data_IF_373105606883
#
_entry.id   IF_373105606883
#
_cell.length_a   1.000
_cell.length_b   1.000
_cell.length_c   1.000
_cell.angle_alpha   90.00
_cell.angle_beta   90.00
_cell.angle_gamma   90.00
#
_symmetry.space_group_name_H-M   'P 1'
#
loop_
_entity.id
_entity.type
_entity.pdbx_description
1 polymer ?
#
# COMPACT_ATOMS: atom_id res chain seq x y z
N UNK A 1 4.42 17.19 10.35
CA UNK A 1 5.14 18.31 11.28
C UNK A 1 6.51 17.80 11.57
N UNK A 2 7.13 17.81 11.54
CA UNK A 2 8.82 17.51 12.40
C UNK A 2 8.67 17.82 13.74
N UNK A 3 7.84 18.42 14.36
CA UNK A 3 7.88 18.26 16.09
C UNK A 3 6.91 18.80 16.41
N UNK A 4 6.02 18.45 17.63
CA UNK A 4 4.65 18.39 17.93
C UNK A 4 4.28 19.82 18.53
N UNK A 5 3.42 20.49 18.29
CA UNK A 5 2.71 21.71 18.78
C UNK A 5 3.05 21.79 20.31
N UNK A 6 3.18 20.86 20.81
CA UNK A 6 3.71 21.53 22.41
C UNK A 6 5.33 21.59 22.31
N UNK A 7 5.95 20.86 21.57
CA UNK A 7 7.58 21.63 21.43
C UNK A 7 7.53 22.64 20.66
N UNK A 8 6.75 23.11 20.07
CA UNK A 8 7.06 24.19 19.02
C UNK A 8 6.44 25.33 19.76
N UNK A 9 5.40 25.20 21.01
CA UNK A 9 5.05 26.22 22.22
C UNK A 9 5.69 26.50 22.85
N UNK A 10 6.96 25.86 22.94
CA UNK A 10 7.99 26.56 24.53
C UNK A 10 8.79 27.04 23.52
N UNK A 11 9.12 27.53 22.48
CA UNK A 11 10.17 28.18 21.42
C UNK A 11 10.40 29.46 21.59
N UNK A 12 11.18 30.25 22.29
CA UNK A 12 10.89 31.64 22.12
C UNK A 12 11.26 32.41 20.75
N UNK A 13 11.49 33.56 20.52
CA UNK A 13 10.98 34.45 19.25
C UNK A 13 12.76 33.67 18.11
N UNK A 14 13.67 33.94 18.99
CA UNK A 14 14.85 33.61 18.46
C UNK A 14 14.57 32.28 17.87
N UNK A 15 14.07 31.35 18.59
CA UNK A 15 14.32 30.04 18.61
C UNK A 15 13.51 29.53 17.70
N UNK A 16 12.55 30.63 17.61
CA UNK A 16 11.53 30.29 16.36
C UNK A 16 11.71 30.64 14.76
N UNK A 17 13.77 32.01 15.00
CA UNK A 17 13.49 31.99 13.66
C UNK A 17 14.56 30.76 13.02
N UNK A 18 15.15 30.02 14.12
CA UNK A 18 15.44 29.13 13.59
C UNK A 18 14.73 27.67 13.43
N UNK A 19 13.89 27.94 14.37
CA UNK A 19 12.68 26.52 13.82
C UNK A 19 12.11 27.24 12.31
N UNK A 20 11.82 28.29 11.96
CA UNK A 20 11.51 28.72 10.40
C UNK A 20 12.49 28.48 9.34
N UNK A 21 13.69 28.62 9.83
CA UNK A 21 14.41 28.29 8.73
C UNK A 21 14.97 27.25 8.38
N UNK A 22 15.15 26.30 9.44
CA UNK A 22 15.28 24.59 9.47
C UNK A 22 13.91 24.14 8.77
N UNK A 23 12.65 24.27 8.73
CA UNK A 23 11.94 23.89 8.22
C UNK A 23 11.57 24.16 6.69
N UNK A 24 12.12 25.90 6.24
CA UNK A 24 12.05 25.80 4.94
C UNK A 24 13.40 25.23 4.27
N UNK A 25 14.58 24.55 4.87
CA UNK A 25 15.93 24.49 4.24
C UNK A 25 16.67 22.85 4.68
N UNK A 26 15.67 22.24 4.98
CA UNK A 26 15.63 21.13 5.81
C UNK A 26 16.95 20.18 4.89
N UNK A 27 16.89 20.12 3.93
CA UNK A 27 17.98 19.40 3.21
C UNK A 27 19.73 20.25 2.91
N UNK A 28 19.41 21.47 3.51
CA UNK A 28 20.71 22.03 3.79
C UNK A 28 21.00 21.82 5.09
N UNK A 29 20.54 22.19 6.20
CA UNK A 29 20.44 22.35 7.55
C UNK A 29 20.93 20.49 7.74
N UNK A 30 20.70 20.02 7.01
CA UNK A 30 21.48 18.34 6.46
C UNK A 30 22.89 18.06 6.98
N UNK A 31 23.42 18.90 6.03
CA UNK A 31 25.08 19.18 5.67
C UNK A 31 25.49 19.94 6.61
N UNK A 32 24.58 20.88 7.02
CA UNK A 32 26.03 22.04 7.87
C UNK A 32 26.03 21.61 9.44
N UNK A 33 26.80 22.30 9.67
CA UNK A 33 27.48 21.78 10.80
C UNK A 33 27.13 23.16 12.01
N UNK A 34 26.85 23.47 13.54
CA UNK A 34 26.00 24.15 14.37
C UNK A 34 26.54 25.12 14.07
N UNK A 35 27.85 25.46 13.73
CA UNK A 35 28.22 27.30 13.16
C UNK A 35 27.60 27.64 11.88
N UNK A 36 27.13 26.37 11.37
CA UNK A 36 26.98 27.48 9.72
C UNK A 36 25.48 27.50 10.06
N UNK A 37 24.85 26.76 10.57
CA UNK A 37 23.04 27.00 11.07
C UNK A 37 23.18 27.93 12.05
N UNK A 38 24.18 28.44 12.79
CA UNK A 38 23.67 29.54 13.86
C UNK A 38 24.02 30.98 12.77
N UNK A 39 25.15 30.88 12.25
CA UNK A 39 25.37 32.09 10.93
C UNK A 39 24.41 32.06 10.16
N UNK A 40 23.86 30.83 9.33
CA UNK A 40 22.92 31.29 8.98
C UNK A 40 21.22 31.82 8.97
N UNK A 41 20.95 31.33 10.43
CA UNK A 41 19.94 31.95 11.24
C UNK A 41 20.27 33.02 12.11
N UNK A 42 21.50 33.95 11.56
CA UNK A 42 21.67 34.61 12.59
C UNK A 42 21.49 34.89 13.58
N UNK A 43 21.88 33.51 14.96
CA UNK A 43 21.50 33.23 15.87
C UNK A 43 23.30 32.67 16.76
N UNK A 44 23.56 33.06 17.97
CA UNK A 44 24.69 31.86 18.29
C UNK A 44 24.38 30.19 18.50
N UNK A 45 25.50 29.96 18.48
CA UNK A 45 25.58 28.19 18.62
C UNK A 45 24.96 27.87 20.16
N UNK A 46 25.17 29.50 21.16
CA UNK A 46 24.38 28.46 22.04
C UNK A 46 22.81 28.42 22.12
N UNK A 47 22.37 29.48 21.18
CA UNK A 47 20.83 29.32 20.50
C UNK A 47 20.53 28.09 20.14
N UNK A 48 21.24 27.61 19.23
CA UNK A 48 20.91 26.21 18.54
C UNK A 48 20.97 25.63 19.71
N UNK A 49 22.30 24.91 20.76
CA UNK A 49 21.78 24.05 21.37
C UNK A 49 20.70 24.14 22.45
N UNK A 50 20.44 25.46 22.66
CA UNK A 50 18.88 25.34 23.53
C UNK A 50 17.48 25.12 23.40
N UNK A 51 17.82 25.37 21.77
CA UNK A 51 16.57 24.91 20.68
C UNK A 51 16.63 23.61 20.33
N UNK A 52 17.79 22.53 20.56
CA UNK A 52 17.85 21.14 20.46
C UNK A 52 17.15 20.78 21.68
N UNK A 53 17.55 21.29 22.87
CA UNK A 53 17.12 20.04 24.32
C UNK A 53 15.53 20.80 24.31
N UNK A 54 15.13 21.77 23.90
CA UNK A 54 13.47 22.21 23.81
C UNK A 54 12.81 21.42 22.97
N UNK A 55 13.37 20.85 22.16
CA UNK A 55 12.99 20.01 20.88
C UNK A 55 13.36 18.23 21.64
N UNK A 56 13.57 17.90 23.08
CA UNK A 56 13.66 16.65 23.51
C UNK A 56 15.09 16.40 22.96
N UNK A 57 16.13 16.78 22.48
CA UNK A 57 17.84 16.46 21.50
C UNK A 57 18.50 16.70 22.41
N UNK A 58 19.66 15.75 22.82
CA UNK A 58 20.63 15.85 23.63
C UNK A 58 22.08 17.33 22.91
N UNK A 59 21.26 17.44 21.81
CA UNK A 59 22.23 18.09 21.02
C UNK A 59 22.25 18.69 20.00
N UNK A 60 22.77 19.14 19.20
CA UNK A 60 22.79 19.52 17.59
C UNK A 60 22.74 17.63 16.69
N UNK A 61 23.51 17.10 17.18
CA UNK A 61 23.30 15.81 16.28
C UNK A 61 22.60 15.02 16.27
N UNK A 62 22.18 14.88 17.47
CA UNK A 62 21.24 13.83 17.99
C UNK A 62 19.76 14.89 17.01
N UNK A 63 19.75 15.93 17.04
CA UNK A 63 18.96 16.88 16.28
C UNK A 63 18.90 16.25 14.97
N UNK A 64 19.87 16.78 14.23
CA UNK A 64 20.24 16.55 12.93
C UNK A 64 19.62 14.62 12.38
N UNK A 65 19.99 13.32 13.49
CA UNK A 65 19.78 12.44 13.04
C UNK A 65 18.19 12.26 13.68
N UNK A 66 17.42 13.11 14.17
CA UNK A 66 16.05 12.82 14.21
C UNK A 66 15.34 13.96 12.85
N UNK A 67 15.80 14.73 12.37
CA UNK A 67 15.84 15.66 11.23
C UNK A 67 15.71 15.03 9.92
N UNK A 68 16.87 14.15 10.04
CA UNK A 68 17.36 13.63 8.88
C UNK A 68 16.23 12.04 8.66
N UNK A 69 15.66 11.24 10.09
CA UNK A 69 15.06 9.91 9.83
C UNK A 69 13.40 11.04 9.36
N UNK A 70 13.21 12.20 9.50
CA UNK A 70 12.37 13.01 9.65
C UNK A 70 11.68 12.99 8.07
N UNK A 71 12.79 13.78 7.49
CA UNK A 71 13.52 13.88 6.33
C UNK A 71 13.38 12.50 4.92
N UNK A 72 13.72 11.39 5.33
CA UNK A 72 13.63 10.43 4.87
C UNK A 72 12.24 9.59 5.02
N UNK A 73 11.19 9.90 6.01
CA UNK A 73 9.90 9.30 5.91
C UNK A 73 9.00 10.62 5.37
N UNK A 74 9.35 11.63 5.04
CA UNK A 74 9.24 12.76 4.34
C UNK A 74 9.15 12.87 2.53
N UNK A 75 10.52 12.05 2.47
CA UNK A 75 10.75 11.86 0.84
C UNK A 75 9.93 11.37 -0.05
N UNK A 76 9.01 12.14 -0.38
CA UNK A 76 7.62 11.70 -1.20
C UNK A 76 8.78 11.19 -2.51
N UNK A 77 8.65 9.76 -2.78
CA UNK A 77 9.30 9.09 -4.22
C UNK A 77 9.04 10.14 -4.88
N UNK A 78 10.40 10.58 -5.65
CA UNK A 78 10.65 11.29 -7.15
C UNK A 78 9.90 10.72 -8.02
N UNK A 79 8.83 11.52 -8.85
CA UNK A 79 7.73 11.03 -10.31
C UNK A 79 8.39 10.00 -10.48
N UNK A 80 9.78 9.78 -10.69
CA UNK A 80 10.47 9.02 -11.41
C UNK A 80 11.07 7.53 -10.87
N UNK A 81 10.85 7.55 -9.43
CA UNK A 81 10.79 6.13 -8.76
C UNK A 81 9.71 5.21 -8.97
N UNK A 82 8.24 5.95 -9.63
CA UNK A 82 7.09 5.21 -9.42
C UNK A 82 6.98 4.93 -10.57
N UNK A 83 7.19 5.66 -11.90
CA UNK A 83 7.35 4.93 -13.19
C UNK A 83 8.63 3.88 -13.29
N UNK A 84 9.81 3.72 -12.91
CA UNK A 84 10.52 2.86 -12.62
C UNK A 84 9.90 1.74 -12.02
N UNK A 85 8.93 1.79 -10.78
CA UNK A 85 8.20 0.41 -10.39
C UNK A 85 7.32 0.13 -11.04
N UNK A 86 6.77 0.77 -11.85
CA UNK A 86 5.74 0.37 -12.74
C UNK A 86 6.32 -0.50 -14.00
N UNK A 87 7.32 -0.02 -14.26
CA UNK A 87 8.08 -0.58 -15.48
C UNK A 87 8.73 -1.47 -15.04
N UNK A 88 8.95 -1.96 -13.74
CA UNK A 88 9.43 -3.00 -13.50
C UNK A 88 8.35 -4.11 -12.94
N UNK A 89 7.13 -4.02 -12.70
CA UNK A 89 6.27 -4.17 -12.48
C UNK A 89 5.42 -4.76 -13.96
N UNK A 90 5.31 -4.19 -14.94
CA UNK A 90 5.27 -4.90 -16.10
C UNK A 90 6.29 -5.53 -17.14
N UNK A 91 7.35 -5.30 -17.02
CA UNK A 91 8.07 -6.47 -16.95
C UNK A 91 8.13 -7.80 -16.30
N UNK A 92 7.78 -7.63 -15.39
CA UNK A 92 7.45 -9.03 -14.33
C UNK A 92 6.13 -10.01 -15.15
N UNK A 93 5.30 -9.03 -15.34
CA UNK A 93 4.13 -9.17 -15.80
C UNK A 93 4.23 -10.13 -16.95
N UNK A 94 5.18 -9.60 -17.68
CA UNK A 94 5.71 -10.52 -19.29
C UNK A 94 6.43 -11.73 -19.39
N UNK A 95 6.22 -11.97 -17.89
CA UNK A 95 7.36 -13.51 -17.10
C UNK A 95 6.27 -14.96 -17.59
N UNK A 96 7.01 -15.59 -17.49
CA UNK A 96 5.94 -17.21 -17.55
C UNK A 96 5.07 -17.15 -16.66
N UNK A 97 5.96 -16.66 -15.52
CA UNK A 97 5.47 -17.39 -13.97
C UNK A 97 4.28 -16.48 -13.65
N UNK A 98 4.44 -15.50 -13.88
CA UNK A 98 3.05 -14.51 -13.85
C UNK A 98 1.54 -14.76 -14.88
N UNK A 99 2.02 -15.09 -15.81
CA UNK A 99 0.96 -15.56 -16.61
C UNK A 99 0.28 -17.01 -16.60
N UNK A 100 1.14 -17.90 -16.14
CA UNK A 100 0.23 -19.34 -15.08
C UNK A 100 -0.36 -18.78 -14.12
N UNK A 101 -0.02 -17.93 -12.98
CA UNK A 101 -1.17 -17.11 -12.24
C UNK A 101 -2.09 -16.52 -12.59
N UNK A 102 -2.32 -16.45 -13.57
CA UNK A 102 -3.27 -15.72 -14.48
C UNK A 102 -3.92 -16.84 -15.10
N UNK A 103 -3.35 -17.86 -15.80
CA UNK A 103 -4.21 -18.48 -16.19
C UNK A 103 -5.11 -19.88 -15.20
N UNK A 104 -4.34 -20.15 -13.93
CA UNK A 104 -4.78 -20.74 -13.15
C UNK A 104 -5.93 -19.99 -12.06
N UNK A 105 -5.73 -18.50 -12.08
CA UNK A 105 -6.84 -17.67 -11.54
C UNK A 105 -8.86 -17.80 -12.63
N UNK A 106 -7.88 -17.64 -14.00
CA UNK A 106 -9.29 -18.11 -15.30
C UNK A 106 -9.94 -19.34 -14.97
N UNK A 107 -8.93 -20.52 -14.62
CA UNK A 107 -10.02 -21.59 -14.42
C UNK A 107 -10.59 -21.81 -13.66
N UNK A 108 -9.76 -21.05 -11.86
CA UNK A 108 -10.44 -21.12 -10.69
C UNK A 108 -12.22 -20.87 -10.93
N UNK A 109 -12.10 -18.98 -11.74
CA UNK A 109 -13.40 -18.15 -11.99
C UNK A 109 -14.10 -19.36 -12.94
N UNK A 110 -13.60 -19.76 -13.64
CA UNK A 110 -14.91 -20.82 -14.72
C UNK A 110 -15.30 -21.44 -13.66
N UNK A 111 -14.59 -22.59 -12.94
CA UNK A 111 -14.94 -23.33 -12.44
C UNK A 111 -16.04 -23.01 -11.13
N UNK A 112 -16.21 -21.75 -10.88
CA UNK A 112 -16.92 -20.99 -9.61
C UNK A 112 -18.54 -20.04 -10.21
N UNK A 113 -19.59 -20.73 -9.60
CA UNK A 113 -20.36 -20.49 -9.68
C UNK A 113 -20.74 -19.22 -9.20
N UNK A 114 -19.52 -17.91 -8.29
CA UNK A 114 -20.09 -16.53 -7.58
C UNK A 114 -19.03 -16.61 -6.98
N UNK A 115 -18.59 -15.47 -7.58
CA UNK A 115 -17.55 -14.18 -6.67
C UNK A 115 -17.51 -13.27 -5.92
N UNK A 116 -16.66 -13.48 -5.14
CA UNK A 116 -16.49 -12.35 -3.66
C UNK A 116 -15.48 -12.11 -3.97
N UNK A 117 -15.45 -10.95 -4.31
CA UNK A 117 -14.22 -9.58 -3.86
C UNK A 117 -13.66 -9.13 -2.66
N UNK A 118 -13.35 -9.24 -1.94
CA UNK A 118 -13.00 -8.75 -0.17
C UNK A 118 -11.74 -7.62 0.19
N UNK A 119 -11.94 -6.92 -0.23
CA UNK A 119 -10.86 -5.97 0.48
C UNK A 119 -11.32 -4.54 1.07
N UNK A 120 -10.29 -4.12 1.84
CA UNK A 120 -10.60 -3.10 3.63
C UNK A 120 -9.89 -1.61 2.55
N UNK A 121 -10.80 -0.38 2.96
CA UNK A 121 -10.36 0.47 2.39
C UNK A 121 -9.77 0.63 1.37
N UNK A 122 -8.65 0.97 0.67
CA UNK A 122 -8.10 1.30 -0.81
C UNK A 122 -8.03 -0.12 -1.43
N UNK A 123 -8.06 -0.95 -0.72
CA UNK A 123 -8.24 -2.27 -0.97
C UNK A 123 -10.00 -3.26 -1.79
N UNK A 124 -10.52 -2.71 -0.57
CA UNK A 124 -11.83 -2.33 -0.80
C UNK A 124 -12.52 -1.84 -2.38
N UNK A 125 -11.96 -0.39 -2.57
CA UNK A 125 -11.87 0.29 -3.48
C UNK A 125 -12.11 -0.63 -4.93
N UNK A 126 -10.69 -1.79 -5.12
CA UNK A 126 -10.00 -2.54 -5.90
C UNK A 126 -10.93 -3.39 -5.99
N UNK A 127 -11.58 -4.43 -4.91
CA UNK A 127 -12.74 -5.46 -4.45
C UNK A 127 -13.74 -4.86 -5.59
N UNK A 128 -14.65 -3.90 -5.45
CA UNK A 128 -15.44 -2.91 -5.71
C UNK A 128 -15.39 -2.69 -7.35
N UNK A 129 -14.05 -2.46 -7.95
CA UNK A 129 -14.09 -1.94 -9.29
C UNK A 129 -13.75 -3.96 -9.80
N UNK A 130 -12.88 -4.47 -9.38
CA UNK A 130 -13.21 -6.33 -9.72
C UNK A 130 -14.23 -6.87 -9.79
N UNK A 131 -15.20 -6.59 -8.61
CA UNK A 131 -16.46 -7.69 -9.00
C UNK A 131 -17.46 -6.58 -9.90
N UNK A 132 -17.13 -5.36 -10.10
CA UNK A 132 -18.06 -4.64 -11.40
C UNK A 132 -17.49 -5.25 -12.66
N UNK A 133 -16.37 -5.44 -13.02
CA UNK A 133 -15.11 -6.17 -14.03
C UNK A 133 -16.05 -7.53 -14.07
N UNK A 134 -15.86 -8.55 -13.25
CA UNK A 134 -16.25 -9.66 -13.47
C UNK A 134 -17.77 -9.42 -13.86
N UNK A 135 -18.56 -9.04 -13.49
CA UNK A 135 -19.82 -9.06 -14.07
C UNK A 135 -20.13 -8.44 -15.28
N UNK A 136 -19.54 -7.77 -16.07
CA UNK A 136 -19.18 -6.86 -16.87
C UNK A 136 -19.03 -8.66 -18.01
N UNK A 137 -18.02 -8.68 -17.82
CA UNK A 137 -17.70 -10.68 -18.59
C UNK A 137 -18.41 -11.43 -18.50
N UNK A 138 -19.77 -11.62 -17.39
CA UNK A 138 -20.49 -12.55 -17.56
C UNK A 138 -20.66 -13.56 -16.27
N UNK A 139 -19.65 -13.04 -14.95
CA UNK A 139 -19.36 -13.51 -13.86
C UNK A 139 -20.65 -13.12 -12.60
N UNK A 140 -20.98 -13.55 -12.13
CA UNK A 140 -21.76 -13.35 -10.88
C UNK A 140 -20.92 -12.85 -9.83
N UNK A 141 -20.94 -11.75 -9.18
CA UNK A 141 -20.11 -11.14 -8.32
C UNK A 141 -20.23 -10.09 -7.54
N UNK A 142 -19.89 -9.96 -6.17
CA UNK A 142 -20.17 -8.72 -5.67
C UNK A 142 -18.68 -8.67 -4.81
N UNK A 143 -18.81 -7.70 -3.93
CA UNK A 143 -17.92 -7.04 -3.37
C UNK A 143 -18.00 -6.86 -2.01
N UNK A 144 -17.10 -6.97 -0.58
CA UNK A 144 -16.71 -6.92 0.42
C UNK A 144 -16.04 -5.94 1.14
N UNK A 145 -16.64 -4.79 1.56
CA UNK A 145 -15.65 -3.77 1.77
C UNK A 145 -16.09 -3.38 3.37
N UNK A 146 -16.89 -4.04 3.66
CA UNK A 146 -17.19 -3.96 5.34
C UNK A 146 -16.43 -5.60 6.41
N UNK A 147 -15.92 -4.67 7.54
CA UNK A 147 -15.12 -5.82 8.18
C UNK A 147 -16.07 -6.36 8.85
N UNK A 148 -17.01 -6.31 8.93
CA UNK A 148 -18.27 -7.19 9.93
C UNK A 148 -19.51 -7.70 9.24
N UNK A 149 -19.17 -7.77 8.03
CA UNK A 149 -19.88 -8.40 6.58
C UNK A 149 -19.62 -9.85 7.32
N UNK A 150 -21.12 -10.56 7.31
CA UNK A 150 -21.96 -11.91 8.23
C UNK A 150 -21.54 -12.96 7.14
N UNK A 151 -20.55 -13.97 7.98
CA UNK A 151 -20.15 -15.27 7.85
C UNK A 151 -20.90 -15.85 6.00
N UNK A 152 -20.45 -16.47 4.86
CA UNK A 152 -21.25 -17.13 4.31
C UNK A 152 -21.77 -18.35 4.74
N UNK A 153 -23.36 -18.18 4.39
CA UNK A 153 -24.07 -19.49 4.63
C UNK A 153 -23.77 -21.01 3.69
N UNK A 154 -24.20 -21.60 4.14
CA UNK A 154 -23.55 -23.30 3.23
C UNK A 154 -24.29 -23.18 1.56
N UNK A 155 -25.02 -22.11 1.46
CA UNK A 155 -25.49 -21.93 0.23
C UNK A 155 -25.04 -21.37 -0.93
N UNK A 156 -23.87 -21.26 -0.30
CA UNK A 156 -22.57 -20.68 -1.16
C UNK A 156 -21.76 -21.86 -1.95
N UNK A 157 -22.37 -22.93 -2.84
CA UNK A 157 -21.48 -24.45 -3.14
C UNK A 157 -20.94 -23.31 -4.32
N UNK A 158 -19.31 -23.83 -4.28
CA UNK A 158 -18.31 -23.28 -5.22
C UNK A 158 -18.05 -21.46 -5.46
N UNK A 159 -17.96 -21.14 -4.14
CA UNK A 159 -17.73 -19.79 -4.38
C UNK A 159 -16.26 -19.63 -4.28
N UNK A 160 -15.91 -18.63 -5.50
CA UNK A 160 -14.62 -17.91 -5.48
C UNK A 160 -14.55 -16.97 -4.70
N UNK A 161 -13.63 -16.57 -3.99
CA UNK A 161 -12.77 -15.38 -2.59
C UNK A 161 -11.60 -15.11 -3.22
N UNK A 162 -11.53 -13.79 -4.36
CA UNK A 162 -10.70 -13.23 -4.70
C UNK A 162 -10.28 -11.91 -3.70
N UNK A 163 -9.53 -11.94 -2.98
CA UNK A 163 -8.92 -10.93 -1.69
C UNK A 163 -7.80 -10.10 -2.23
N UNK A 164 -8.09 -8.65 -1.73
CA UNK A 164 -7.64 -7.51 -2.29
C UNK A 164 -6.51 -7.03 -1.14
N UNK A 165 -5.35 -6.67 -0.65
CA UNK A 165 -4.82 -6.87 0.75
C UNK A 165 -3.12 -6.23 -0.25
N UNK A 166 -2.76 -4.79 0.25
CA UNK A 166 -1.48 -4.67 -0.43
C UNK A 166 -0.43 -5.03 0.92
N UNK A 167 -0.63 -4.83 2.22
CA UNK A 167 0.08 -5.80 2.97
C UNK A 167 0.22 -7.23 2.92
N UNK A 168 -1.45 -7.81 2.97
CA UNK A 168 -0.98 -9.08 3.01
C UNK A 168 -1.29 -9.62 4.29
N UNK A 169 -1.21 -8.22 5.07
CA UNK A 169 -1.57 -8.46 6.82
C UNK A 169 -2.61 -8.19 7.40
N UNK A 170 -3.68 -7.39 6.76
CA UNK A 170 -4.98 -6.68 6.84
C UNK A 170 -5.91 -7.42 7.99
N UNK A 171 -5.82 -7.44 9.00
CA UNK A 171 -6.41 -8.37 10.49
C UNK A 171 -8.19 -8.62 9.49
N UNK A 172 -8.91 -7.58 9.76
CA UNK A 172 -10.03 -8.00 9.10
C UNK A 172 -10.05 -8.54 7.64
N UNK A 173 -9.75 -8.80 6.91
CA UNK A 173 -9.40 -9.25 6.00
C UNK A 173 -9.16 -11.07 6.02
N UNK A 174 -7.77 -11.30 6.77
CA UNK A 174 -7.50 -12.02 7.59
C UNK A 174 -8.35 -13.02 8.08
N UNK A 175 -9.44 -12.41 8.84
CA UNK A 175 -10.54 -12.68 10.00
C UNK A 175 -11.78 -13.25 8.85
N UNK A 176 -12.20 -12.32 7.87
CA UNK A 176 -13.37 -12.80 6.87
C UNK A 176 -12.54 -13.60 6.15
N UNK A 177 -11.15 -14.14 5.69
CA UNK A 177 -10.62 -15.49 5.42
C UNK A 177 -10.88 -16.61 5.75
N UNK A 178 -11.08 -17.14 7.14
CA UNK A 178 -11.22 -18.19 8.01
C UNK A 178 -12.35 -18.18 7.98
N UNK A 179 -13.72 -17.41 7.84
CA UNK A 179 -14.46 -18.20 7.54
C UNK A 179 -14.77 -18.58 6.06
N UNK A 180 -14.40 -17.90 4.83
CA UNK A 180 -14.94 -18.74 3.99
C UNK A 180 -14.01 -20.22 3.61
N UNK A 181 -12.96 -20.25 4.33
CA UNK A 181 -12.40 -21.44 4.77
C UNK A 181 -12.77 -22.69 5.06
N UNK A 182 -13.62 -22.09 5.94
CA UNK A 182 -14.92 -23.13 7.17
C UNK A 182 -16.23 -23.70 5.56
N UNK A 183 -16.26 -23.13 4.56
CA UNK A 183 -17.25 -23.62 3.40
C UNK A 183 -16.31 -24.05 2.83
N UNK A 184 -15.25 -24.32 3.18
CA UNK A 184 -14.91 -25.15 1.49
C UNK A 184 -14.79 -24.14 0.23
N UNK A 185 -14.22 -23.35 0.40
CA UNK A 185 -14.32 -22.06 -1.25
C UNK A 185 -12.63 -22.02 -1.49
N UNK A 186 -12.81 -21.80 -2.74
CA UNK A 186 -11.39 -21.19 -3.15
C UNK A 186 -10.96 -20.16 -2.81
N UNK A 187 -9.65 -19.75 -2.62
CA UNK A 187 -9.67 -18.43 -2.45
C UNK A 187 -8.39 -18.03 -3.18
N UNK A 188 -8.38 -16.41 -4.17
CA UNK A 188 -6.85 -16.18 -4.27
C UNK A 188 -6.70 -14.73 -3.71
N UNK A 189 -5.43 -14.52 -3.67
CA UNK A 189 -5.32 -13.68 -2.92
C UNK A 189 -4.28 -13.20 -3.82
N UNK A 190 -3.96 -11.52 -3.89
CA UNK A 190 -3.80 -10.44 -4.92
C UNK A 190 -3.21 -9.49 -4.00
N UNK A 191 -1.58 -9.48 -3.51
CA UNK A 191 -0.88 -8.59 -2.78
C UNK A 191 0.36 -8.46 -2.85
N UNK A 192 0.71 -7.79 -2.19
CA UNK A 192 2.29 -6.88 -3.01
C UNK A 192 3.29 -7.74 -1.88
N UNK A 193 3.42 -8.96 -1.50
CA UNK A 193 3.99 -9.78 -0.74
C UNK A 193 3.82 -11.70 -0.61
N UNK A 194 4.63 -12.39 -1.54
CA UNK A 194 3.38 -13.57 -1.39
C UNK A 194 4.25 -14.27 0.02
N UNK A 195 4.88 -13.78 0.71
CA UNK A 195 5.05 -14.58 2.10
C UNK A 195 3.92 -13.91 3.21
N UNK A 196 3.39 -13.12 2.78
CA UNK A 196 2.11 -12.74 3.62
C UNK A 196 1.54 -14.18 4.31
N UNK A 197 0.44 -13.33 5.68
CA UNK A 197 -0.22 -14.26 5.95
C UNK A 197 -2.03 -14.62 5.39
N UNK A 198 -2.21 -13.31 4.33
CA UNK A 198 -3.01 -13.62 3.72
C UNK A 198 -2.62 -14.76 2.24
N UNK A 199 -1.28 -14.44 1.96
CA UNK A 199 -0.34 -15.45 0.97
C UNK A 199 -0.85 -16.54 1.26
N UNK A 200 -0.67 -16.95 1.83
CA UNK A 200 -0.34 -18.08 2.64
C UNK A 200 -1.37 -18.95 3.08
N UNK A 201 -2.65 -18.04 3.22
CA UNK A 201 -4.03 -19.03 3.18
C UNK A 201 -4.44 -18.63 1.95
N UNK A 202 -3.89 -18.91 0.84
CA UNK A 202 -4.67 -18.93 -0.38
C UNK A 202 -4.50 -19.80 -0.83
N UNK A 203 -5.19 -20.57 -1.77
CA UNK A 203 -5.07 -21.44 -2.82
C UNK A 203 -4.01 -21.14 -3.72
N UNK A 204 -4.20 -19.68 -4.42
CA UNK A 204 -3.39 -19.14 -5.40
C UNK A 204 -3.04 -17.48 -4.97
N UNK A 205 -2.34 -17.09 -5.03
CA UNK A 205 -1.51 -16.01 -4.67
C UNK A 205 -0.95 -15.28 -6.15
N UNK A 206 -1.13 -13.87 -6.51
CA UNK A 206 -0.65 -13.37 -7.72
C UNK A 206 -0.34 -12.60 -6.90
N UNK A 207 0.90 -12.33 -6.70
CA UNK A 207 2.21 -11.32 -6.01
C UNK A 207 2.09 -10.65 -7.14
N UNK A 208 2.48 -8.31 -6.82
CA UNK A 208 2.30 -7.46 -7.75
C UNK A 208 4.08 -7.03 -7.36
N UNK A 209 4.57 -6.92 -7.06
CA UNK A 209 6.28 -6.88 -6.18
C UNK A 209 6.48 -5.04 -5.95
N UNK A 210 5.85 -4.09 -5.27
CA UNK A 210 6.03 -2.71 -5.97
C UNK A 210 6.29 -2.39 -4.24
N UNK A 211 7.12 -0.97 -4.87
CA UNK A 211 7.79 -0.10 -3.03
C UNK A 211 6.32 0.15 -2.75
N UNK A 212 6.30 -0.09 -0.98
CA UNK A 212 5.15 0.65 -0.47
C UNK A 212 5.48 1.89 -0.34
N UNK A 213 4.76 2.73 -0.27
CA UNK A 213 4.91 4.24 0.42
C UNK A 213 3.76 4.24 1.29
N UNK A 214 4.33 4.75 2.17
CA UNK A 214 3.04 5.09 3.62
C UNK A 214 3.77 6.59 3.71
N UNK A 215 2.96 7.07 4.22
CA UNK A 215 2.89 8.98 4.31
C UNK A 215 3.26 8.85 6.33
N UNK A 216 3.75 9.57 6.62
CA UNK A 216 4.08 9.55 8.47
C UNK A 216 2.79 9.04 9.50
N UNK A 217 1.83 9.77 8.78
CA UNK A 217 0.14 9.76 9.15
C UNK A 217 -0.13 8.23 9.07
N UNK A 218 0.49 7.49 8.55
CA UNK A 218 0.13 5.58 8.35
C UNK A 218 -0.43 5.95 6.93
N UNK A 219 -0.32 6.78 6.54
CA UNK A 219 -1.30 6.36 5.32
C UNK A 219 -0.60 5.63 4.25
N UNK A 220 -1.48 4.66 3.69
CA UNK A 220 -0.29 4.11 2.48
C UNK A 220 -0.98 4.71 1.22
N UNK A 221 -0.52 4.98 0.58
CA UNK A 221 -0.41 5.54 -1.02
C UNK A 221 0.13 5.19 -1.68
N UNK A 222 0.14 3.68 -1.70
CA UNK A 222 1.57 3.01 -2.88
C UNK A 222 0.23 2.79 -4.10
N UNK A 223 0.72 2.81 -4.99
CA UNK A 223 -0.07 2.65 -6.62
C UNK A 223 -0.93 1.30 -6.68
N UNK A 224 -2.34 1.60 -6.85
CA UNK A 224 -2.65 0.23 -7.10
C UNK A 224 -3.11 -0.05 -8.73
N UNK A 225 -2.00 0.70 -9.66
CA UNK A 225 -2.06 0.32 -10.69
C UNK A 225 -1.79 -1.03 -11.25
N UNK A 226 -0.82 -2.17 -10.78
CA UNK A 226 -0.82 -3.73 -11.08
C UNK A 226 -2.07 -4.54 -10.80
N UNK A 227 -3.04 -3.89 -9.44
CA UNK A 227 -3.98 -4.35 -9.06
C UNK A 227 -5.14 -4.11 -10.47
N UNK A 228 -4.85 -2.74 -10.53
CA UNK A 228 -5.98 -2.85 -12.07
C UNK A 228 -6.05 -3.80 -12.95
N UNK A 229 -4.34 -3.94 -13.38
CA UNK A 229 -3.72 -4.47 -14.35
C UNK A 229 -4.10 -6.01 -14.30
N UNK A 230 -4.26 -6.44 -13.04
CA UNK A 230 -4.12 -8.06 -13.06
C UNK A 230 -5.29 -8.34 -12.99
N UNK A 231 -6.52 -7.21 -12.61
CA UNK A 231 -8.20 -7.44 -12.51
C UNK A 231 -8.36 -7.84 -14.33
N UNK A 232 -8.11 -6.50 -15.05
CA UNK A 232 -8.18 -6.43 -16.38
C UNK A 232 -7.78 -7.43 -17.60
N UNK A 233 -6.36 -8.10 -16.99
CA UNK A 233 -5.96 -9.11 -17.66
C UNK A 233 -6.57 -10.11 -17.66
N UNK A 234 -7.06 -10.53 -16.43
CA UNK A 234 -7.64 -11.99 -16.03
C UNK A 234 -9.23 -11.34 -16.99
N UNK A 235 -9.90 -10.49 -16.69
CA UNK A 235 -11.55 -10.70 -17.67
C UNK A 235 -10.96 -10.62 -18.84
N UNK A 236 -9.90 -9.76 -19.63
CA UNK A 236 -9.86 -10.08 -20.66
C UNK A 236 -9.62 -11.63 -21.44
N UNK A 237 -8.78 -12.08 -20.52
CA UNK A 237 -8.74 -13.65 -20.50
C UNK A 237 -9.70 -14.24 -20.49
N UNK A 238 -10.72 -14.05 -19.63
CA UNK A 238 -12.16 -14.63 -19.49
C UNK A 238 -12.86 -14.73 -20.92
N UNK A 239 -12.74 -13.69 -20.99
CA UNK A 239 -13.72 -12.80 -22.73
C UNK A 239 -13.43 -13.75 -23.68
N UNK A 240 -12.05 -13.81 -23.50
CA UNK A 240 -11.56 -14.67 -24.76
C UNK A 240 -11.70 -16.05 -24.86
N UNK A 241 -12.11 -16.50 -23.76
CA UNK A 241 -12.54 -18.20 -23.92
C UNK A 241 -13.69 -18.41 -24.23
N UNK A 242 -14.46 -17.48 -23.62
CA UNK A 242 -16.05 -17.04 -24.21
C UNK A 242 -16.13 -17.23 -25.67
N UNK A 243 -15.30 -16.13 -26.29
CA UNK A 243 -15.40 -16.21 -27.77
C UNK A 243 -15.02 -17.04 -28.42
N UNK A 244 -14.34 -17.96 -27.88
CA UNK A 244 -13.74 -19.39 -28.83
C UNK A 244 -14.67 -20.33 -28.18
N UNK A 245 -15.38 -20.38 -27.33
CA UNK A 245 -16.44 -21.74 -27.01
C UNK A 245 -17.78 -21.15 -27.86
N UNK A 246 -18.43 -19.99 -28.27
CA UNK A 246 -19.35 -19.18 -29.03
C UNK A 246 -18.98 -19.90 -30.53
N UNK A 247 -17.88 -20.16 -31.21
CA UNK A 247 -17.43 -20.56 -32.42
C UNK A 247 -17.12 -21.89 -32.98
N UNK A 248 -16.90 -22.66 -31.61
CA UNK A 248 -17.66 -24.18 -31.66
C UNK A 248 -18.42 -24.38 -31.74
#
# INVERSE_FOLDING_TARGET
>A
MIFTYEQISKLNDTELIVYNYIVKNVGLVLKMNIRELAAQSHVSTATITRFCHKLDCDGFVEFKIELKRFNEINKMPEIDDKITMLNQFFDYSKGKEFNEHINQAVEYITDSNFIVCLGIGQSGSMARYAARFFSNVGYYSQYIDDPFYPAPTDQFEKCLLIAFSNSGETKEVIDQLRLYRGVQSKIISITNDSNSTIAKMSDLTIPYFIKKVILPNTKNISSQVPVVYIIERICRKLQTQKNLEILE
#
